data_IF_263018968328
#
_entry.id   IF_263018968328
#
_cell.length_a   1.000
_cell.length_b   1.000
_cell.length_c   1.000
_cell.angle_alpha   90.00
_cell.angle_beta   90.00
_cell.angle_gamma   90.00
#
_symmetry.space_group_name_H-M   'P 1'
#
loop_
_entity.id
_entity.type
_entity.pdbx_description
1 polymer ?
#
# COMPACT_ATOMS: atom_id res chain seq x y z
N UNK A 1 -22.82 43.21 37.31
CA UNK A 1 -23.11 43.39 36.19
C UNK A 1 -22.03 43.53 35.77
N UNK A 2 -21.19 44.76 35.95
CA UNK A 2 -20.10 45.10 35.23
C UNK A 2 -18.22 43.45 35.68
N UNK A 3 -18.46 43.06 36.80
CA UNK A 3 -17.66 41.84 36.67
C UNK A 3 -17.90 40.87 36.08
N UNK A 4 -19.36 40.60 36.22
CA UNK A 4 -19.58 39.49 35.00
C UNK A 4 -19.86 39.08 33.91
N UNK A 5 -19.66 40.30 33.20
CA UNK A 5 -19.59 40.90 32.03
C UNK A 5 -17.59 40.63 31.62
N UNK A 6 -16.63 40.86 32.79
CA UNK A 6 -15.70 40.89 32.47
C UNK A 6 -15.05 39.49 32.47
N UNK A 7 -15.37 38.85 33.56
CA UNK A 7 -15.55 36.95 33.53
C UNK A 7 -15.58 36.50 32.41
N UNK A 8 -16.97 37.08 31.72
CA UNK A 8 -17.36 36.16 30.32
C UNK A 8 -16.29 36.90 29.01
N UNK A 9 -15.99 37.70 28.90
CA UNK A 9 -14.96 38.03 28.08
C UNK A 9 -13.83 37.39 27.68
N UNK A 10 -12.93 37.27 29.79
CA UNK A 10 -11.66 36.97 29.61
C UNK A 10 -12.02 35.11 29.43
N UNK A 11 -12.91 34.27 29.69
CA UNK A 11 -13.19 33.44 29.76
C UNK A 11 -13.73 33.10 27.93
N UNK A 12 -14.11 33.53 27.54
CA UNK A 12 -14.84 33.51 25.35
C UNK A 12 -13.12 33.86 24.88
N UNK A 13 -12.70 34.77 25.53
CA UNK A 13 -10.71 34.85 25.13
C UNK A 13 -10.15 33.86 25.14
N UNK A 14 -10.20 33.20 26.02
CA UNK A 14 -9.05 32.08 26.77
C UNK A 14 -9.91 31.02 25.62
N UNK A 15 -11.25 30.50 25.36
CA UNK A 15 -11.80 29.54 24.51
C UNK A 15 -11.46 29.97 23.02
N UNK A 16 -11.49 30.98 22.31
CA UNK A 16 -11.04 31.67 21.35
C UNK A 16 -9.38 31.42 20.86
N UNK A 17 -8.55 31.77 22.37
CA UNK A 17 -7.46 31.24 22.05
C UNK A 17 -7.00 29.85 22.09
N UNK A 18 -7.86 29.01 22.64
CA UNK A 18 -7.62 27.39 22.69
C UNK A 18 -7.58 27.14 21.30
N UNK A 19 -8.65 27.78 20.61
CA UNK A 19 -9.37 26.84 19.37
C UNK A 19 -8.60 27.57 18.18
N UNK A 20 -7.73 27.96 18.56
CA UNK A 20 -6.82 28.62 17.42
C UNK A 20 -5.01 28.13 17.54
N UNK A 21 -4.81 27.01 18.23
CA UNK A 21 -3.26 26.30 18.21
C UNK A 21 -3.63 25.44 17.06
N UNK A 22 -3.35 25.58 16.07
CA UNK A 22 -3.68 24.78 14.46
C UNK A 22 -2.13 24.41 14.84
N UNK A 23 -1.94 23.15 15.82
CA UNK A 23 -0.98 22.36 15.64
C UNK A 23 -0.14 21.94 14.01
N UNK A 24 0.22 22.84 12.95
CA UNK A 24 0.59 22.43 11.64
C UNK A 24 2.42 22.21 12.62
N UNK A 25 2.39 21.66 12.68
CA UNK A 25 3.71 20.86 13.49
C UNK A 25 4.58 19.94 12.01
N UNK A 26 5.56 20.59 11.59
CA UNK A 26 5.58 19.60 10.02
C UNK A 26 5.85 18.22 10.55
N UNK A 27 5.35 17.39 10.39
CA UNK A 27 6.00 16.21 10.81
C UNK A 27 7.08 15.42 10.69
N UNK A 28 8.01 15.69 11.68
CA UNK A 28 9.28 15.22 12.25
C UNK A 28 9.52 13.43 11.63
N UNK A 29 8.52 13.13 10.94
CA UNK A 29 8.81 11.70 10.56
C UNK A 29 8.52 11.45 8.77
N UNK A 30 8.24 9.98 8.71
CA UNK A 30 8.04 9.60 7.04
C UNK A 30 6.52 9.87 6.32
N UNK A 31 7.10 10.82 5.43
CA UNK A 31 5.73 11.13 4.74
C UNK A 31 5.82 10.29 3.66
N UNK A 32 4.57 10.03 2.98
CA UNK A 32 4.32 8.81 1.58
C UNK A 32 2.74 9.56 1.27
N UNK A 33 3.02 9.73 0.03
CA UNK A 33 1.48 10.54 -0.90
C UNK A 33 1.23 9.08 -1.06
N UNK A 34 -0.40 9.22 -0.78
CA UNK A 34 -1.14 8.24 -0.82
C UNK A 34 -2.14 8.97 -2.28
N UNK A 35 -1.67 8.40 -3.73
CA UNK A 35 -2.32 8.34 -4.74
C UNK A 35 -3.51 7.35 -4.60
N UNK A 36 -4.86 8.14 -5.30
CA UNK A 36 -6.04 7.42 -5.60
C UNK A 36 -6.00 6.89 -7.59
N UNK A 37 -6.44 5.51 -6.95
CA UNK A 37 -6.50 4.55 -8.17
C UNK A 37 -7.56 5.74 -9.48
N UNK A 38 -7.96 6.19 -9.07
CA UNK A 38 -8.51 6.98 -10.33
C UNK A 38 -8.74 8.45 -10.35
N UNK A 39 -7.09 9.06 -9.27
CA UNK A 39 -6.94 10.50 -9.59
C UNK A 39 -5.64 10.52 -10.99
N UNK A 40 -5.90 11.56 -11.49
CA UNK A 40 -4.74 11.86 -12.59
C UNK A 40 -3.30 11.54 -12.33
N UNK A 41 -3.34 11.43 -11.07
CA UNK A 41 -1.97 10.97 -10.89
C UNK A 41 -1.54 9.50 -10.68
N UNK A 42 -2.48 8.61 -10.45
CA UNK A 42 -2.51 7.20 -10.48
C UNK A 42 -1.85 6.82 -12.00
N UNK A 43 -0.85 6.02 -12.24
CA UNK A 43 -0.63 5.40 -14.00
C UNK A 43 -1.73 4.58 -13.94
N UNK A 44 -2.75 3.91 -13.35
CA UNK A 44 -3.58 3.47 -13.53
C UNK A 44 -5.04 3.95 -14.28
N UNK A 45 -4.75 5.55 -13.87
CA UNK A 45 -5.51 6.31 -14.48
C UNK A 45 -6.11 5.72 -15.83
N UNK A 46 -7.47 5.90 -16.55
CA UNK A 46 -7.44 5.60 -17.94
C UNK A 46 -7.74 6.69 -18.97
N UNK A 47 -7.85 7.93 -18.00
CA UNK A 47 -7.63 9.12 -18.93
C UNK A 47 -9.18 9.48 -19.38
N UNK A 48 -9.27 10.80 -19.31
CA UNK A 48 -9.92 11.57 -20.21
C UNK A 48 -12.02 10.74 -20.05
N UNK A 49 -11.84 10.96 -18.53
CA UNK A 49 -13.28 9.85 -17.58
C UNK A 49 -14.32 11.06 -17.78
N UNK A 50 -15.34 10.79 -17.82
CA UNK A 50 -16.71 11.63 -17.53
C UNK A 50 -16.23 11.93 -16.04
N UNK A 51 -17.28 12.97 -15.31
CA UNK A 51 -17.99 13.11 -14.29
C UNK A 51 -18.31 11.79 -13.68
N UNK A 52 -19.83 11.77 -14.40
CA UNK A 52 -20.64 10.27 -14.36
C UNK A 52 -19.62 9.05 -14.33
N UNK A 53 -18.79 8.75 -15.03
CA UNK A 53 -18.29 7.40 -15.13
C UNK A 53 -17.06 7.52 -13.96
N UNK A 54 -16.54 8.90 -13.42
CA UNK A 54 -16.04 8.70 -12.15
C UNK A 54 -16.24 8.52 -11.33
N UNK A 55 -17.46 8.47 -10.64
CA UNK A 55 -18.81 7.91 -9.53
C UNK A 55 -19.45 6.88 -9.83
N UNK A 56 -19.60 6.97 -11.14
CA UNK A 56 -20.08 5.27 -11.50
C UNK A 56 -18.64 4.16 -10.70
N UNK A 57 -16.98 3.80 -10.97
CA UNK A 57 -16.51 3.73 -10.95
C UNK A 57 -16.07 3.56 -8.78
N UNK A 58 -16.63 4.82 -8.42
CA UNK A 58 -16.52 4.57 -7.06
C UNK A 58 -17.84 4.08 -6.49
N UNK A 59 -18.62 4.00 -7.20
CA UNK A 59 -19.85 3.23 -6.65
C UNK A 59 -19.44 1.57 -6.96
N UNK A 60 -19.04 1.02 -7.86
CA UNK A 60 -18.55 -0.08 -8.29
C UNK A 60 -17.84 -0.48 -7.38
N UNK A 61 -16.33 0.08 -6.90
CA UNK A 61 -15.71 0.13 -5.61
C UNK A 61 -16.24 -0.36 -4.61
N UNK A 62 -17.34 0.57 -4.17
CA UNK A 62 -17.89 0.21 -3.13
C UNK A 62 -18.56 -0.97 -2.67
N UNK A 63 -19.18 -1.02 -3.87
CA UNK A 63 -20.14 -2.69 -3.92
C UNK A 63 -18.94 -3.72 -4.21
N UNK A 64 -18.22 -3.68 -4.96
CA UNK A 64 -16.52 -5.10 -4.58
C UNK A 64 -16.15 -4.98 -2.98
N UNK A 65 -16.55 -3.78 -2.64
CA UNK A 65 -15.67 -3.71 -0.97
C UNK A 65 -16.76 -4.24 -0.20
N UNK A 66 -17.87 -4.15 -0.14
CA UNK A 66 -19.41 -4.67 0.71
C UNK A 66 -19.45 -6.20 -0.07
N UNK A 67 -19.12 -6.84 -1.13
CA UNK A 67 -19.17 -8.00 -1.50
C UNK A 67 -18.14 -9.20 -0.59
N UNK A 68 -16.76 -8.46 -0.78
CA UNK A 68 -15.85 -8.97 -0.59
C UNK A 68 -15.77 -9.43 1.32
N UNK A 69 -16.30 -8.33 1.90
CA UNK A 69 -16.59 -8.56 3.41
C UNK A 69 -17.61 -9.12 3.42
N UNK A 70 -18.69 -9.37 2.82
CA UNK A 70 -20.07 -10.20 2.94
C UNK A 70 -19.47 -11.79 2.67
N UNK A 71 -18.57 -12.04 1.94
CA UNK A 71 -18.05 -13.27 1.16
C UNK A 71 -17.22 -13.86 2.35
N UNK A 72 -16.30 -12.96 2.91
CA UNK A 72 -16.00 -12.78 4.26
C UNK A 72 -16.18 -13.46 5.59
N UNK A 73 -17.42 -12.84 5.42
CA UNK A 73 -18.39 -12.92 6.83
C UNK A 73 -18.95 -14.21 6.65
N UNK A 74 -19.32 -14.83 5.68
CA UNK A 74 -20.01 -16.27 5.55
C UNK A 74 -19.22 -17.33 5.57
N UNK A 75 -18.01 -16.63 5.37
CA UNK A 75 -16.28 -17.95 5.26
C UNK A 75 -16.11 -18.12 6.53
N UNK A 76 -15.72 -17.11 7.64
CA UNK A 76 -15.65 -17.52 8.70
C UNK A 76 -16.87 -17.41 9.58
N UNK A 77 -18.57 -17.68 9.19
CA UNK A 77 -19.36 -18.56 9.81
C UNK A 77 -19.79 -19.55 9.71
N UNK A 78 -19.36 -20.32 10.85
CA UNK A 78 -19.32 -21.79 11.02
C UNK A 78 -21.26 -22.24 10.86
N UNK A 79 -21.80 -21.76 10.54
CA UNK A 79 -23.49 -22.38 10.19
C UNK A 79 -23.93 -21.92 9.23
N UNK A 80 -24.52 -22.69 8.39
CA UNK A 80 -26.09 -22.81 7.94
C UNK A 80 -26.39 -21.67 7.30
N UNK A 81 -25.61 -20.65 6.67
CA UNK A 81 -25.58 -19.24 5.37
C UNK A 81 -26.23 -20.04 4.12
N UNK A 82 -27.66 -20.61 3.91
CA UNK A 82 -28.16 -21.07 2.78
C UNK A 82 -27.14 -20.21 1.85
N UNK A 83 -26.54 -21.06 0.96
CA UNK A 83 -25.66 -20.74 -0.12
C UNK A 83 -26.82 -20.47 -1.22
N UNK A 84 -27.82 -19.78 -1.37
CA UNK A 84 -28.97 -19.45 -2.16
C UNK A 84 -29.43 -18.04 -2.49
N UNK A 85 -28.55 -17.52 -2.03
CA UNK A 85 -29.01 -16.07 -2.85
C UNK A 85 -27.47 -15.69 -4.11
N UNK A 86 -26.85 -15.97 -4.22
CA UNK A 86 -25.75 -15.50 -4.88
C UNK A 86 -24.49 -16.76 -5.52
N UNK A 87 -24.83 -16.86 -6.59
CA UNK A 87 -24.11 -17.76 -7.72
C UNK A 87 -22.51 -17.39 -7.41
N UNK A 88 -21.89 -17.82 -7.10
CA UNK A 88 -20.22 -17.64 -7.10
C UNK A 88 -19.66 -17.60 -8.44
N UNK A 89 -20.53 -17.87 -9.70
CA UNK A 89 -19.62 -17.06 -10.90
C UNK A 89 -20.86 -16.02 -11.25
N UNK A 90 -21.62 -15.34 -10.75
CA UNK A 90 -22.51 -13.84 -11.11
C UNK A 90 -21.42 -13.01 -9.97
N UNK A 91 -21.17 -13.49 -9.06
CA UNK A 91 -19.98 -12.07 -8.50
C UNK A 91 -18.16 -12.69 -8.93
N UNK A 92 -17.90 -12.72 -10.37
CA UNK A 92 -16.79 -12.21 -10.56
C UNK A 92 -17.00 -10.62 -10.41
N UNK A 93 -16.41 -10.04 -9.67
CA UNK A 93 -15.49 -9.03 -10.31
C UNK A 93 -15.19 -9.13 -11.72
N UNK A 94 -15.49 -8.22 -12.91
CA UNK A 94 -15.05 -8.35 -13.97
C UNK A 94 -13.12 -8.50 -14.04
N UNK A 95 -12.81 -9.16 -14.38
CA UNK A 95 -11.26 -9.73 -14.40
C UNK A 95 -10.42 -8.46 -15.15
N UNK A 96 -10.79 -7.54 -15.00
CA UNK A 96 -10.41 -5.93 -15.37
C UNK A 96 -10.17 -5.75 -13.41
N UNK A 97 -8.79 -6.27 -13.15
CA UNK A 97 -7.88 -5.56 -11.61
C UNK A 97 -9.03 -4.66 -11.01
N UNK A 98 -9.85 -4.59 -9.96
CA UNK A 98 -10.43 -3.93 -8.77
C UNK A 98 -9.75 -4.23 -7.99
N UNK A 99 -8.58 -4.31 -7.82
CA UNK A 99 -7.91 -4.33 -6.00
C UNK A 99 -8.56 -3.71 -5.32
N UNK A 100 -8.97 -4.52 -4.22
CA UNK A 100 -9.69 -4.00 -2.91
C UNK A 100 -8.47 -2.92 -2.69
N UNK A 101 -7.37 -2.30 -2.85
CA UNK A 101 -6.74 -1.34 -2.37
C UNK A 101 -7.29 0.06 -3.39
N UNK A 102 -7.95 0.80 -2.66
CA UNK A 102 -8.09 2.10 -3.14
C UNK A 102 -6.80 3.22 -3.33
N UNK A 103 -5.85 3.30 -2.81
CA UNK A 103 -4.69 3.71 -2.90
C UNK A 103 -3.57 3.21 -2.96
N UNK A 104 -2.75 3.78 -4.00
CA UNK A 104 -1.39 3.45 -4.30
C UNK A 104 -0.12 4.44 -3.57
N UNK A 105 0.96 3.43 -3.47
CA UNK A 105 2.13 4.86 -2.73
C UNK A 105 3.04 4.57 -3.95
N UNK A 106 3.57 5.28 -4.16
CA UNK A 106 5.07 5.60 -5.17
C UNK A 106 6.77 5.55 -4.63
N UNK A 107 7.43 4.20 -4.81
CA UNK A 107 8.06 3.50 -3.99
C UNK A 107 9.36 3.04 -4.79
N UNK A 108 10.92 3.81 -4.50
CA UNK A 108 12.25 3.30 -5.13
C UNK A 108 12.64 2.28 -4.64
N UNK A 109 12.45 1.44 -5.36
CA UNK A 109 13.36 -0.09 -4.27
C UNK A 109 14.76 -0.59 -5.65
N UNK A 110 15.78 -0.83 -4.41
CA UNK A 110 17.41 -1.35 -5.16
C UNK A 110 18.05 -0.13 -5.29
N UNK A 111 19.02 -0.65 -5.32
CA UNK A 111 20.20 0.64 -5.75
C UNK A 111 21.45 -0.22 -6.77
N UNK A 112 21.40 0.54 -7.93
CA UNK A 112 21.84 0.64 -9.21
C UNK A 112 22.45 1.44 -9.29
N UNK A 113 23.56 1.05 -10.77
CA UNK A 113 24.45 1.96 -11.31
C UNK A 113 24.05 2.58 -12.23
N UNK A 114 23.86 3.98 -11.73
CA UNK A 114 23.30 5.05 -12.78
C UNK A 114 24.03 6.12 -12.68
N UNK A 115 24.57 6.56 -13.72
CA UNK A 115 25.35 8.18 -13.98
C UNK A 115 23.96 9.62 -13.63
N UNK A 116 24.12 10.32 -13.09
CA UNK A 116 23.28 11.35 -13.58
C UNK A 116 23.32 11.79 -14.41
N UNK A 117 21.93 12.37 -14.59
CA UNK A 117 20.66 12.31 -13.85
C UNK A 117 19.42 11.27 -13.51
N UNK A 118 20.26 9.99 -14.01
CA UNK A 118 19.69 8.81 -13.94
C UNK A 118 19.41 8.52 -12.29
N UNK A 119 18.65 7.41 -11.84
CA UNK A 119 18.03 7.62 -10.69
C UNK A 119 18.58 5.86 -10.52
N UNK A 120 19.27 5.98 -9.20
CA UNK A 120 20.03 4.59 -8.62
C UNK A 120 19.19 3.28 -8.24
N UNK A 121 17.70 3.76 -7.99
CA UNK A 121 16.82 2.95 -7.87
C UNK A 121 15.68 2.55 -8.98
N UNK A 122 14.60 1.76 -8.58
CA UNK A 122 13.49 1.20 -9.79
C UNK A 122 12.67 1.72 -9.31
N UNK A 123 11.46 2.41 -9.49
CA UNK A 123 10.04 3.44 -9.26
C UNK A 123 8.87 2.22 -9.48
N UNK A 124 8.23 2.09 -8.25
CA UNK A 124 7.19 1.23 -8.44
C UNK A 124 6.41 1.84 -7.66
N UNK A 125 4.84 1.47 -8.19
CA UNK A 125 3.68 1.42 -7.38
C UNK A 125 2.84 0.75 -6.75
N UNK A 126 3.14 0.75 -5.70
CA UNK A 126 2.48 -0.58 -4.54
C UNK A 126 1.08 -0.02 -3.96
N UNK A 127 0.06 -1.27 -3.96
CA UNK A 127 -1.07 -1.00 -3.19
C UNK A 127 -0.58 -0.68 -1.67
N UNK A 128 -1.46 0.02 -1.07
CA UNK A 128 -1.71 0.03 0.37
C UNK A 128 -2.36 -1.17 1.00
N UNK A 129 -1.66 -2.02 1.61
CA UNK A 129 -2.42 -2.97 1.83
C UNK A 129 -2.22 -2.88 3.66
N UNK A 130 -3.17 -2.55 4.53
CA UNK A 130 -2.74 -2.33 6.06
C UNK A 130 -3.45 -3.43 6.53
N UNK A 131 -3.49 -4.77 6.13
CA UNK A 131 -4.26 -5.96 6.77
C UNK A 131 -2.90 -6.80 6.48
N UNK A 132 -1.84 -6.70 6.20
CA UNK A 132 -0.43 -7.26 6.11
C UNK A 132 0.40 -6.83 6.44
N UNK A 133 1.11 -7.77 7.24
CA UNK A 133 2.59 -7.45 7.87
C UNK A 133 3.69 -6.95 6.93
N UNK A 134 3.41 -7.56 5.59
CA UNK A 134 5.07 -7.43 5.00
C UNK A 134 4.88 -6.81 3.65
N UNK A 135 5.54 -5.97 3.06
CA UNK A 135 5.89 -5.53 1.89
C UNK A 135 6.82 -6.35 0.68
N UNK A 136 5.54 -6.75 -0.10
CA UNK A 136 6.31 -7.59 -1.08
C UNK A 136 6.21 -6.97 -2.57
N UNK A 137 6.96 -7.22 -3.93
CA UNK A 137 7.07 -7.12 -5.06
C UNK A 137 7.80 -8.15 -5.78
N UNK A 138 6.92 -8.25 -7.43
CA UNK A 138 7.41 -9.10 -7.58
C UNK A 138 9.25 -9.41 -8.27
N UNK A 139 9.33 -10.30 -7.86
CA UNK A 139 11.30 -10.69 -8.59
C UNK A 139 11.05 -11.05 -9.83
N UNK A 140 12.33 -10.97 -10.66
CA UNK A 140 12.81 -11.65 -11.75
C UNK A 140 12.87 -12.74 -11.61
N UNK A 141 13.29 -13.38 -10.40
CA UNK A 141 13.26 -14.82 -9.88
C UNK A 141 12.45 -15.60 -10.10
N UNK A 142 10.89 -15.13 -10.50
CA UNK A 142 9.22 -16.02 -10.56
C UNK A 142 10.11 -16.30 -12.19
N UNK A 143 10.42 -15.53 -12.67
CA UNK A 143 10.40 -16.25 -14.40
C UNK A 143 10.91 -17.22 -14.40
N UNK A 144 11.99 -17.85 -13.73
CA UNK A 144 12.81 -18.88 -13.89
C UNK A 144 12.09 -20.38 -14.14
N UNK A 145 12.74 -21.09 -14.62
CA UNK A 145 11.58 -22.51 -15.17
C UNK A 145 10.97 -23.13 -13.22
N UNK A 146 9.84 -23.27 -13.57
CA UNK A 146 9.61 -24.07 -12.40
C UNK A 146 8.58 -23.12 -11.36
N UNK A 147 8.64 -21.49 -11.70
CA UNK A 147 8.30 -20.84 -10.56
C UNK A 147 7.15 -20.23 -11.72
N UNK A 148 5.91 -20.20 -10.63
CA UNK A 148 4.77 -18.96 -11.59
C UNK A 148 4.74 -17.11 -11.25
N UNK A 149 4.63 -16.35 -12.24
CA UNK A 149 4.57 -15.37 -12.12
C UNK A 149 2.97 -14.89 -12.12
N UNK A 150 2.77 -13.75 -11.43
CA UNK A 150 2.26 -12.96 -11.61
C UNK A 150 1.99 -12.09 -12.87
N UNK A 151 0.86 -12.01 -13.92
CA UNK A 151 1.03 -10.79 -15.35
C UNK A 151 0.99 -9.36 -14.70
N UNK A 152 1.84 -8.60 -14.59
CA UNK A 152 1.98 -7.47 -14.52
C UNK A 152 2.33 -6.60 -15.58
N UNK A 153 1.83 -5.62 -15.56
CA UNK A 153 2.16 -4.42 -16.70
C UNK A 153 3.71 -4.07 -17.06
N UNK A 154 3.94 -3.74 -15.46
CA UNK A 154 5.39 -3.30 -15.01
C UNK A 154 6.53 -4.65 -15.59
N UNK A 155 7.41 -4.65 -15.64
CA UNK A 155 8.78 -6.01 -15.23
C UNK A 155 8.88 -6.36 -14.38
N UNK A 156 9.04 -7.70 -12.94
CA UNK A 156 9.41 -7.63 -12.30
C UNK A 156 10.71 -6.43 -11.95
N UNK A 157 11.07 -6.79 -10.53
CA UNK A 157 11.81 -6.38 -9.69
C UNK A 157 13.36 -7.36 -10.42
N UNK A 158 14.56 -6.78 -10.72
CA UNK A 158 15.61 -7.14 -10.96
C UNK A 158 16.73 -7.59 -9.94
N UNK A 159 16.45 -8.29 -9.18
CA UNK A 159 16.47 -8.66 -7.84
C UNK A 159 18.06 -9.29 -8.31
N UNK A 160 18.53 -9.67 -9.12
CA UNK A 160 20.26 -10.39 -9.08
C UNK A 160 21.02 -8.76 -9.44
N UNK A 161 20.72 -7.84 -10.05
CA UNK A 161 21.49 -6.59 -10.57
C UNK A 161 21.11 -5.35 -9.60
N UNK A 162 20.48 -5.46 -8.18
CA UNK A 162 20.24 -4.88 -7.20
C UNK A 162 21.66 -5.32 -6.19
N UNK A 163 22.43 -3.90 -6.01
CA UNK A 163 23.47 -4.12 -4.78
C UNK A 163 23.27 -4.07 -3.36
N UNK A 164 21.62 -4.03 -3.11
CA UNK A 164 21.33 -3.65 -1.88
C UNK A 164 20.20 -5.10 -1.28
N UNK A 165 19.99 -5.77 -2.49
CA UNK A 165 19.39 -7.12 -2.21
C UNK A 165 20.24 -8.20 -1.67
N UNK A 166 19.57 -8.52 -0.08
CA UNK A 166 19.78 -9.57 0.35
C UNK A 166 19.02 -10.69 0.60
N UNK A 167 18.65 -11.67 0.38
CA UNK A 167 18.17 -13.00 0.53
C UNK A 167 18.19 -13.13 1.93
N UNK A 168 17.53 -13.37 3.05
CA UNK A 168 17.41 -13.91 4.20
C UNK A 168 17.98 -15.12 4.32
N UNK A 169 19.29 -15.92 5.12
CA UNK A 169 19.26 -16.75 5.16
C UNK A 169 18.45 -18.03 6.18
N UNK A 170 18.06 -18.72 6.11
CA UNK A 170 17.61 -19.95 6.92
C UNK A 170 18.06 -20.03 7.99
N UNK A 171 17.14 -19.91 9.23
CA UNK A 171 17.61 -20.23 10.39
C UNK A 171 18.51 -19.69 11.33
N UNK A 172 19.43 -18.27 10.34
CA UNK A 172 19.50 -17.39 11.03
C UNK A 172 19.62 -15.99 10.82
N UNK A 173 18.37 -15.69 10.69
CA UNK A 173 17.64 -14.53 10.64
C UNK A 173 16.96 -14.44 11.80
N UNK A 174 16.46 -13.36 12.76
CA UNK A 174 15.67 -13.56 13.62
C UNK A 174 13.96 -13.38 13.34
N UNK A 175 14.17 -12.53 11.70
CA UNK A 175 12.82 -12.49 10.84
C UNK A 175 12.35 -13.44 10.67
N UNK A 176 13.24 -15.03 10.48
CA UNK A 176 12.82 -15.63 9.70
C UNK A 176 12.33 -16.99 10.82
N UNK A 177 10.76 -17.42 10.56
CA UNK A 177 10.12 -18.56 11.10
C UNK A 177 11.27 -19.28 10.85
N UNK A 178 11.39 -20.27 12.21
CA UNK A 178 11.99 -21.73 12.11
C UNK A 178 11.56 -23.00 11.05
N UNK A 179 12.71 -23.16 9.93
CA UNK A 179 11.70 -24.22 9.51
C UNK A 179 11.22 -23.86 8.32
N UNK A 180 10.76 -22.56 8.08
CA UNK A 180 10.53 -22.12 6.80
C UNK A 180 11.19 -21.95 5.95
N UNK A 181 11.77 -22.69 5.13
CA UNK A 181 12.81 -22.15 4.08
C UNK A 181 12.86 -22.99 2.79
N UNK A 182 13.12 -22.20 1.36
CA UNK A 182 13.29 -22.93 0.30
C UNK A 182 14.37 -23.08 -0.13
N UNK A 183 15.48 -24.40 0.31
CA UNK A 183 16.90 -23.91 -0.03
C UNK A 183 17.31 -23.77 0.92
N UNK A 184 18.20 -22.38 0.85
CA UNK A 184 19.22 -21.78 1.91
C UNK A 184 18.74 -20.59 2.21
N UNK A 185 17.75 -20.25 1.70
CA UNK A 185 17.15 -18.78 2.11
C UNK A 185 15.34 -19.32 2.87
N UNK A 186 15.26 -18.02 3.31
CA UNK A 186 14.06 -18.16 4.47
C UNK A 186 13.02 -17.93 3.36
N UNK A 187 12.26 -19.07 3.83
CA UNK A 187 10.69 -18.44 3.14
C UNK A 187 9.37 -18.35 3.58
N UNK A 188 7.84 -17.76 2.93
CA UNK A 188 7.15 -17.30 3.59
C UNK A 188 6.03 -17.83 2.73
N UNK A 189 4.91 -18.14 3.07
CA UNK A 189 3.53 -18.73 2.78
C UNK A 189 2.77 -17.98 3.18
N UNK A 190 2.28 -16.72 2.38
CA UNK A 190 0.96 -15.70 2.75
C UNK A 190 -0.71 -16.33 1.79
N UNK A 191 -1.49 -16.65 2.70
CA UNK A 191 -2.56 -16.73 2.25
C UNK A 191 -3.70 -15.53 2.42
N UNK A 192 -4.20 -14.77 1.63
CA UNK A 192 -5.01 -13.41 1.59
C UNK A 192 -6.10 -14.18 1.47
N UNK A 193 -7.33 -12.93 1.90
CA UNK A 193 -8.72 -13.16 2.43
C UNK A 193 -9.44 -13.80 0.92
N UNK A 194 -9.16 -13.86 -0.29
CA UNK A 194 -9.51 -13.76 -1.52
C UNK A 194 -9.13 -14.76 -2.08
N UNK A 195 -8.30 -16.14 -1.10
CA UNK A 195 -7.95 -16.68 -1.59
C UNK A 195 -6.76 -16.97 -2.08
N UNK A 196 -5.72 -15.82 -2.12
CA UNK A 196 -5.24 -16.12 -3.56
C UNK A 196 -3.49 -16.45 -2.40
N UNK A 197 -3.21 -17.30 -2.87
CA UNK A 197 -1.28 -17.33 -2.61
C UNK A 197 -0.14 -17.10 -2.76
N UNK A 198 0.80 -16.19 -1.99
CA UNK A 198 2.07 -15.98 -2.44
C UNK A 198 3.18 -17.08 -1.26
N UNK A 199 3.63 -17.46 -2.59
CA UNK A 199 5.12 -17.97 -1.84
C UNK A 199 6.11 -17.20 -2.15
N UNK A 200 7.06 -16.93 -0.97
CA UNK A 200 8.04 -15.69 -1.30
C UNK A 200 9.65 -15.94 -0.90
N UNK A 201 10.73 -15.30 -1.13
CA UNK A 201 11.87 -15.68 -0.30
C UNK A 201 12.07 -13.89 0.43
N UNK A 202 12.06 -14.31 1.71
CA UNK A 202 12.48 -13.18 2.60
C UNK A 202 14.00 -12.32 1.83
N UNK A 203 13.58 -11.28 1.82
CA UNK A 203 15.32 -10.38 1.85
C UNK A 203 14.99 -9.03 2.59
N UNK A 204 16.48 -8.50 2.61
CA UNK A 204 16.77 -7.08 2.88
C UNK A 204 16.95 -6.17 1.83
N UNK A 205 16.57 -4.61 1.57
CA UNK A 205 16.50 -4.10 0.36
C UNK A 205 16.38 -2.86 0.93
N UNK A 206 17.20 -2.00 0.31
CA UNK A 206 16.88 -0.82 0.49
C UNK A 206 15.82 0.29 -0.56
N UNK A 207 14.79 0.46 0.55
CA UNK A 207 13.43 1.33 0.01
C UNK A 207 13.43 2.91 0.02
N UNK A 208 13.11 3.51 -0.78
CA UNK A 208 13.37 5.14 -0.95
C UNK A 208 11.98 5.36 -1.14
N UNK A 209 11.34 6.20 0.08
CA UNK A 209 10.14 6.79 -0.09
C UNK A 209 10.08 8.14 -0.46
N UNK A 210 9.64 8.64 -1.39
CA UNK A 210 9.33 9.73 -2.92
C UNK A 210 8.82 10.78 -1.54
N UNK A 211 9.61 11.40 -0.82
CA UNK A 211 9.53 12.86 0.06
C UNK A 211 8.65 13.57 -0.85
N UNK A 212 8.14 14.14 -0.37
CA UNK A 212 7.73 15.76 -1.16
C UNK A 212 8.67 16.10 -0.84
N UNK A 213 9.47 16.70 -0.89
CA UNK A 213 10.98 17.59 -0.86
C UNK A 213 10.37 19.26 -0.89
N UNK A 214 9.81 19.39 0.02
CA UNK A 214 9.96 21.16 0.16
C UNK A 214 11.15 21.73 0.30
N UNK A 215 11.48 21.82 -0.51
CA UNK A 215 12.90 22.62 -0.66
C UNK A 215 12.60 24.58 -0.05
N UNK A 216 13.66 24.44 0.86
CA UNK A 216 14.06 26.00 1.26
C UNK A 216 13.32 25.79 3.27
N UNK A 217 14.51 25.83 3.91
CA UNK A 217 15.28 27.12 4.15
C UNK A 217 16.71 27.12 4.86
N UNK A 218 17.61 27.61 4.32
CA UNK A 218 18.75 27.88 5.22
C UNK A 218 18.87 28.60 6.67
N UNK A 219 19.42 28.19 7.60
CA UNK A 219 19.72 28.77 9.17
C UNK A 219 21.00 28.02 10.04
N UNK A 220 21.62 28.88 9.63
CA UNK A 220 23.01 29.27 10.29
C UNK A 220 22.48 29.26 11.60
N UNK A 221 23.32 28.87 13.34
CA UNK A 221 23.87 29.70 13.60
C UNK A 221 25.66 29.18 13.76
#
# INVERSE_FOLDING_TARGET
MRQIILQCILSLGFFLACVCVNAAGKPNGLTMELIHVDSPASPLYPGNISYEEEIQRLIDRSIARVQHHHYTLASLGNNNVSQTIINPLDIRPKLEFYPYGSYLVQVGIGTFDAPFPARSFNTYYLYTDTGSILTWVLCEDCLKPGNQCFQTKEPPFPNSKSKSYVALCCNQNPFCKTGQCTGPYCSQHDEYMDGTVVNSILSGINILIFLVLILEIIATN
#
